data_IF_032214068098
#
_entry.id   IF_032214068098
#
_cell.length_a   1.000
_cell.length_b   1.000
_cell.length_c   1.000
_cell.angle_alpha   90.00
_cell.angle_beta   90.00
_cell.angle_gamma   90.00
#
_symmetry.space_group_name_H-M   'P 1'
#
loop_
_entity.id
_entity.type
_entity.pdbx_description
1 polymer ?
#
# COMPACT_ATOMS: atom_id res chain seq x y z
N UNK A 1 11.71 6.44 4.04
CA UNK A 1 10.52 7.33 3.15
C UNK A 1 9.30 8.27 3.87
N UNK A 2 8.92 7.66 5.54
CA UNK A 2 8.29 7.55 6.35
C UNK A 2 8.74 9.18 7.29
N UNK A 3 9.90 9.17 7.63
CA UNK A 3 11.08 9.61 8.05
C UNK A 3 11.02 11.16 7.36
N UNK A 4 11.28 11.14 6.31
CA UNK A 4 11.61 12.40 5.34
C UNK A 4 10.61 13.04 5.56
N UNK A 5 9.19 11.89 4.46
CA UNK A 5 8.12 12.50 4.32
C UNK A 5 7.16 13.81 5.89
N UNK A 6 8.15 13.09 6.80
CA UNK A 6 7.26 13.84 8.28
C UNK A 6 8.22 15.07 8.62
N UNK A 7 9.41 15.05 8.13
CA UNK A 7 10.83 16.26 8.03
C UNK A 7 10.10 16.87 7.13
N UNK A 8 9.55 16.87 6.27
CA UNK A 8 8.44 17.95 5.15
C UNK A 8 7.52 18.38 5.25
N UNK A 9 6.78 18.24 6.83
CA UNK A 9 5.77 18.25 7.55
C UNK A 9 4.20 17.08 7.24
N UNK A 10 4.42 16.51 6.42
CA UNK A 10 3.27 15.56 6.45
C UNK A 10 2.83 14.43 7.89
N UNK A 11 2.17 14.60 8.27
CA UNK A 11 1.65 14.24 9.77
C UNK A 11 1.68 12.67 9.48
N UNK A 12 2.97 12.06 9.88
CA UNK A 12 2.88 10.77 9.40
C UNK A 12 2.49 9.57 10.64
N UNK A 13 0.79 8.70 10.60
CA UNK A 13 0.25 7.78 11.78
C UNK A 13 0.75 6.39 11.50
N UNK A 14 1.24 6.54 12.43
CA UNK A 14 1.77 4.73 12.66
C UNK A 14 1.25 3.66 13.41
N UNK A 15 0.50 3.01 12.62
CA UNK A 15 -0.83 2.05 13.11
C UNK A 15 0.40 0.26 13.59
N UNK A 16 -0.55 -0.15 14.62
CA UNK A 16 0.19 -1.85 15.00
C UNK A 16 0.37 -2.42 13.35
N UNK A 17 -0.68 -2.65 13.11
CA UNK A 17 -0.77 -3.35 11.94
C UNK A 17 -1.49 -2.81 10.57
N UNK A 18 -1.08 -3.16 9.66
CA UNK A 18 -0.92 -2.29 8.09
C UNK A 18 -2.64 -2.28 7.75
N UNK A 19 -3.26 -3.39 8.10
CA UNK A 19 -4.74 -3.36 7.69
C UNK A 19 -5.47 -2.62 8.66
N UNK A 20 -5.08 -1.79 9.34
CA UNK A 20 -5.51 -0.45 10.14
C UNK A 20 -5.58 0.48 9.53
N UNK A 21 -3.93 0.76 8.88
CA UNK A 21 -3.84 2.03 8.80
C UNK A 21 -4.24 1.65 7.25
N UNK A 22 -4.54 1.19 6.20
CA UNK A 22 -5.14 0.65 4.88
C UNK A 22 -6.71 1.74 5.63
N UNK A 23 -7.33 1.03 6.53
CA UNK A 23 -8.84 1.14 6.53
C UNK A 23 -8.86 3.25 7.17
N UNK A 24 -7.75 3.26 7.52
CA UNK A 24 -7.85 4.97 8.02
C UNK A 24 -7.69 5.78 7.04
N UNK A 25 -6.73 4.99 6.22
CA UNK A 25 -6.69 5.65 4.90
C UNK A 25 -7.97 6.08 3.91
N UNK A 26 -8.58 4.79 4.15
CA UNK A 26 -9.94 4.99 3.10
C UNK A 26 -11.09 5.50 3.79
N UNK A 27 -10.91 5.36 5.31
CA UNK A 27 -11.76 6.32 5.74
C UNK A 27 -11.73 8.36 5.71
N UNK A 28 -11.09 8.39 5.81
CA UNK A 28 -10.11 9.72 5.19
C UNK A 28 -10.59 10.31 4.24
N UNK A 29 -10.28 9.10 3.08
CA UNK A 29 -10.44 9.16 1.57
C UNK A 29 -11.93 9.72 1.65
N UNK A 30 -13.21 9.08 2.19
CA UNK A 30 -14.46 9.04 1.93
C UNK A 30 -14.91 10.14 2.36
N UNK A 31 -14.55 10.49 3.95
CA UNK A 31 -14.98 12.02 4.52
C UNK A 31 -14.34 12.89 3.59
N UNK A 32 -13.09 13.18 3.26
CA UNK A 32 -12.58 14.32 2.54
C UNK A 32 -12.41 14.18 1.19
N UNK A 33 -13.17 13.51 0.64
CA UNK A 33 -13.43 13.40 -1.00
C UNK A 33 -11.88 13.35 -1.90
N UNK A 34 -10.88 13.17 -0.77
CA UNK A 34 -9.53 13.31 -1.35
C UNK A 34 -8.66 12.33 -1.03
N UNK A 35 -8.07 11.12 -1.93
CA UNK A 35 -7.04 9.92 -1.87
C UNK A 35 -6.31 9.92 -0.07
N UNK A 36 -6.92 9.42 0.70
CA UNK A 36 -6.28 8.76 1.44
C UNK A 36 -4.76 7.95 1.13
N UNK A 37 -3.51 8.03 2.25
CA UNK A 37 -2.56 7.32 1.82
C UNK A 37 -2.24 6.58 2.89
N UNK A 38 -1.75 5.31 2.33
CA UNK A 38 -1.39 4.38 3.18
C UNK A 38 0.05 3.95 2.60
N UNK A 39 0.96 3.57 3.86
CA UNK A 39 2.36 3.53 3.17
C UNK A 39 2.45 2.05 4.31
N UNK A 40 3.15 0.90 3.46
CA UNK A 40 3.29 -0.10 3.65
C UNK A 40 4.74 -0.62 3.17
N UNK A 41 5.61 -1.53 3.74
CA UNK A 41 6.45 -2.60 3.32
C UNK A 41 6.38 -3.17 2.25
N UNK A 42 7.56 -4.04 2.19
CA UNK A 42 7.19 -5.10 0.93
C UNK A 42 6.48 -6.54 1.39
N UNK A 43 6.42 -7.44 0.76
CA UNK A 43 5.72 -8.40 0.70
C UNK A 43 4.80 -8.79 2.03
N UNK A 44 4.86 -9.18 3.13
CA UNK A 44 4.05 -9.07 4.01
C UNK A 44 3.22 -7.87 4.50
N UNK A 45 3.97 -6.59 4.33
CA UNK A 45 2.64 -5.32 4.98
C UNK A 45 2.43 -5.17 3.74
N UNK A 46 2.46 -5.28 2.52
CA UNK A 46 1.97 -4.88 1.27
C UNK A 46 0.42 -5.99 1.29
N UNK A 47 0.65 -7.75 1.89
CA UNK A 47 -0.04 -8.26 1.96
C UNK A 47 -1.32 -8.25 2.81
N UNK A 48 -0.94 -7.42 4.00
CA UNK A 48 -1.48 -6.98 5.36
C UNK A 48 -2.59 -5.58 5.09
N UNK A 49 -1.91 -4.63 4.38
CA UNK A 49 -2.98 -3.43 3.69
C UNK A 49 -3.82 -3.75 2.42
N UNK A 50 -3.21 -5.05 1.75
CA UNK A 50 -3.92 -5.02 0.35
C UNK A 50 -5.37 -5.72 1.13
N UNK A 51 -5.61 -6.19 1.89
CA UNK A 51 -7.13 -6.49 2.46
C UNK A 51 -7.70 -5.21 2.97
N UNK A 52 -7.25 -4.19 2.98
CA UNK A 52 -7.76 -2.65 3.36
C UNK A 52 -7.89 -2.30 2.03
N UNK A 53 -7.24 -1.83 0.81
CA UNK A 53 -7.53 -1.69 -0.52
C UNK A 53 -8.68 -2.17 -1.28
N UNK A 54 -8.47 -3.86 -0.76
CA UNK A 54 -9.63 -4.44 -1.62
C UNK A 54 -10.68 -3.55 -0.65
N UNK A 55 -11.18 -3.24 -0.03
CA UNK A 55 -12.27 -3.24 1.34
C UNK A 55 -12.36 -1.43 0.89
N UNK A 56 -11.32 -0.39 0.31
CA UNK A 56 -11.84 0.49 -0.05
C UNK A 56 -12.30 0.60 -1.54
N UNK A 57 -11.66 -0.32 -2.25
CA UNK A 57 -12.24 -0.88 -3.95
C UNK A 57 -13.86 -0.89 -4.25
N UNK A 58 -13.87 -1.77 -3.23
CA UNK A 58 -15.94 -2.60 -2.87
C UNK A 58 -16.46 -1.59 -2.35
N UNK A 59 -16.21 -0.28 -1.79
CA UNK A 59 -16.71 0.40 -1.32
C UNK A 59 -16.92 2.09 -2.04
N UNK A 60 -15.67 2.28 -2.80
CA UNK A 60 -16.03 3.34 -3.41
C UNK A 60 -15.16 4.12 -2.88
N UNK A 61 -14.42 3.82 -1.56
CA UNK A 61 -13.81 4.99 -0.96
C UNK A 61 -12.45 5.26 -1.48
N UNK A 62 -11.68 6.77 -1.84
CA UNK A 62 -10.81 6.99 -2.57
C UNK A 62 -9.21 6.63 -1.74
N UNK A 63 -8.67 5.98 -1.81
CA UNK A 63 -7.62 5.72 -1.09
C UNK A 63 -5.92 5.24 -2.10
N UNK A 64 -5.05 5.46 -1.35
CA UNK A 64 -3.73 4.95 -2.39
C UNK A 64 -3.01 4.65 -1.65
N UNK A 65 -2.78 3.31 -1.73
CA UNK A 65 -1.54 2.17 -1.20
C UNK A 65 -0.31 2.49 -1.70
N UNK A 66 0.64 2.95 -1.02
CA UNK A 66 2.62 2.75 -1.17
C UNK A 66 2.80 1.84 -0.55
N UNK A 67 3.62 0.92 -1.34
CA UNK A 67 4.91 -0.12 -0.72
C UNK A 67 5.21 -0.19 -1.45
N UNK A 68 6.98 -0.42 -0.75
CA UNK A 68 7.98 -0.90 -0.77
C UNK A 68 7.96 -1.79 -2.14
N UNK A 69 9.35 -2.15 -2.54
CA UNK A 69 8.86 -3.39 -3.42
C UNK A 69 10.20 -4.02 -3.31
N UNK A 70 11.28 -5.20 -3.36
CA UNK A 70 12.13 -5.91 -3.88
C UNK A 70 12.73 -5.92 -5.30
N UNK A 71 14.18 -6.28 -5.25
CA UNK A 71 14.57 -5.63 -6.47
C UNK A 71 14.00 -6.60 -7.79
N UNK A 72 13.48 -6.09 -8.83
CA UNK A 72 13.07 -6.39 -9.59
C UNK A 72 13.75 -7.43 -10.64
N UNK A 73 15.23 -7.36 -10.62
CA UNK A 73 15.53 -7.88 -11.79
C UNK A 73 15.92 -9.43 -10.84
N UNK A 74 15.50 -9.55 -9.90
CA UNK A 74 15.51 -11.07 -8.59
C UNK A 74 14.24 -11.50 -8.83
N UNK A 75 13.22 -10.62 -8.43
CA UNK A 75 11.94 -10.80 -8.58
C UNK A 75 10.80 -11.91 -9.92
N UNK A 76 11.55 -11.03 -10.86
CA UNK A 76 11.31 -11.58 -12.46
C UNK A 76 11.93 -12.95 -12.68
N UNK A 77 13.22 -13.34 -12.00
CA UNK A 77 13.83 -14.56 -11.99
C UNK A 77 13.26 -15.57 -10.93
N UNK A 78 12.36 -15.40 -9.99
CA UNK A 78 11.94 -16.47 -9.46
C UNK A 78 13.25 -17.27 -8.43
N UNK A 79 14.14 -16.15 -8.02
CA UNK A 79 15.79 -16.74 -7.75
C UNK A 79 15.81 -16.71 -6.06
N UNK A 80 14.07 -16.51 -5.03
CA UNK A 80 14.31 -16.29 -3.79
C UNK A 80 14.94 -15.23 -3.33
N UNK A 81 14.18 -13.90 -3.84
CA UNK A 81 14.46 -12.98 -3.68
C UNK A 81 14.08 -12.56 -1.82
N UNK A 82 14.72 -11.19 -1.11
CA UNK A 82 13.77 -11.46 0.08
C UNK A 82 12.39 -10.88 -0.13
N UNK A 83 11.61 -11.48 0.25
CA UNK A 83 9.78 -10.94 0.59
C UNK A 83 9.96 -10.91 -1.17
N UNK A 84 9.88 -11.98 -2.24
CA UNK A 84 9.56 -12.19 -3.34
C UNK A 84 8.62 -12.24 -3.56
N UNK A 85 7.65 -11.72 -4.14
CA UNK A 85 5.99 -11.08 -4.93
C UNK A 85 6.12 -10.24 -5.58
N UNK A 86 5.13 -10.96 -6.62
CA UNK A 86 4.71 -9.81 -7.59
C UNK A 86 3.88 -8.71 -7.30
N UNK A 87 4.41 -7.73 -6.52
CA UNK A 87 2.95 -7.01 -5.53
C UNK A 87 1.84 -6.49 -6.64
N UNK A 88 2.45 -6.51 -7.84
CA UNK A 88 1.58 -5.65 -8.91
C UNK A 88 0.81 -6.14 -9.60
N UNK A 89 0.97 -7.33 -9.74
CA UNK A 89 -0.09 -8.42 -10.35
C UNK A 89 -0.83 -8.77 -9.01
N UNK A 90 -0.50 -8.98 -8.58
CA UNK A 90 -1.54 -9.30 -6.47
C UNK A 90 -2.05 -8.12 -6.71
N UNK A 91 -1.91 -6.92 -6.76
CA UNK A 91 -2.88 -5.39 -6.09
C UNK A 91 -4.11 -5.87 -7.54
N UNK A 92 -3.86 -6.28 -8.90
CA UNK A 92 -5.15 -5.77 -9.79
C UNK A 92 -6.27 -6.12 -10.17
N UNK A 93 -6.32 -7.18 -9.10
CA UNK A 93 -7.35 -7.50 -8.73
C UNK A 93 -8.53 -7.05 -7.85
N UNK A 94 -7.68 -6.23 -7.27
CA UNK A 94 -8.37 -5.65 -5.82
C UNK A 94 -8.32 -3.86 -6.13
N UNK A 95 -7.59 -3.24 -6.88
CA UNK A 95 -7.84 -2.02 -7.23
C UNK A 95 -8.21 -1.26 -8.37
N UNK A 96 -8.12 -0.37 -8.92
CA UNK A 96 -8.29 0.28 -9.92
C UNK A 96 -7.45 0.58 -10.84
N UNK A 97 -5.98 0.61 -10.39
CA UNK A 97 -5.05 1.17 -11.04
C UNK A 97 -3.60 0.46 -10.47
N UNK A 98 -3.16 -0.41 -10.28
CA UNK A 98 -1.65 -0.82 -10.05
C UNK A 98 -0.18 -1.18 -10.85
N UNK A 99 0.81 -0.18 -10.55
CA UNK A 99 2.08 0.26 -11.12
C UNK A 99 3.15 0.27 -10.11
N UNK A 100 3.87 0.01 -10.69
CA UNK A 100 5.51 -0.65 -10.21
C UNK A 100 6.42 -0.28 -10.98
N UNK A 101 7.51 0.73 -10.41
CA UNK A 101 8.80 0.57 -11.41
C UNK A 101 10.17 0.46 -11.15
#
# INVERSE_FOLDING_TARGET
>A
MARHAQAEGIRYIGFRHEQSAGYAAAASGFLTQKPGICLTVSAPGFLNGLTALANATVNGFPMIMISGSSDRAIVDLQQGDYEELDQMNAAKTVCQSSISR
#
